data_IF_652806452564
#
_entry.id   IF_652806452564
#
_cell.length_a   1.000
_cell.length_b   1.000
_cell.length_c   1.000
_cell.angle_alpha   90.00
_cell.angle_beta   90.00
_cell.angle_gamma   90.00
#
_symmetry.space_group_name_H-M   'P 1'
#
loop_
_entity.id
_entity.type
_entity.pdbx_description
1 polymer ?
#
# COMPACT_ATOMS: atom_id res chain seq x y z
N UNK A 1 22.50 1.30 1.11
CA UNK A 1 22.36 2.46 1.84
C UNK A 1 21.27 2.49 2.24
N UNK A 2 21.52 2.35 3.73
CA UNK A 2 19.85 2.18 4.72
C UNK A 2 19.41 3.58 4.84
N UNK A 3 18.02 3.42 4.67
CA UNK A 3 17.12 4.76 4.76
C UNK A 3 17.51 5.12 6.17
N UNK A 4 17.36 6.31 6.59
CA UNK A 4 17.34 7.33 7.73
C UNK A 4 17.00 6.81 8.77
N UNK A 5 16.70 5.65 8.97
CA UNK A 5 15.19 4.68 10.03
C UNK A 5 16.07 3.27 10.24
N UNK A 6 16.32 2.93 11.59
CA UNK A 6 16.79 1.73 11.28
C UNK A 6 16.32 0.24 11.00
N UNK A 7 15.05 0.29 9.95
CA UNK A 7 14.39 0.23 9.07
C UNK A 7 14.69 -0.49 7.84
N UNK A 8 15.20 -2.15 7.59
CA UNK A 8 16.14 -2.41 6.40
C UNK A 8 14.78 -2.68 5.41
N UNK A 9 15.38 -3.13 4.00
CA UNK A 9 14.49 -3.49 3.24
C UNK A 9 13.80 -4.80 3.32
N UNK A 10 14.10 -5.47 4.45
CA UNK A 10 13.17 -6.81 4.78
C UNK A 10 11.89 -6.50 5.26
N UNK A 11 12.67 -5.11 6.53
CA UNK A 11 11.10 -5.18 7.50
C UNK A 11 10.15 -4.43 6.78
N UNK A 12 10.78 -2.97 6.08
CA UNK A 12 10.06 -2.65 5.06
C UNK A 12 9.21 -3.37 3.78
N UNK A 13 9.76 -4.25 3.30
CA UNK A 13 8.69 -5.01 2.74
C UNK A 13 8.12 -6.31 3.44
N UNK A 14 8.48 -6.52 4.60
CA UNK A 14 7.20 -7.54 5.45
C UNK A 14 6.04 -6.78 6.20
N UNK A 15 6.64 -5.25 6.39
CA UNK A 15 4.93 -4.09 6.91
C UNK A 15 4.37 -3.78 5.36
N UNK A 16 4.60 -4.24 4.35
CA UNK A 16 3.92 -3.74 3.10
C UNK A 16 3.37 -4.73 2.74
N UNK A 17 3.77 -6.16 2.84
CA UNK A 17 3.13 -7.46 2.38
C UNK A 17 1.84 -7.78 3.71
N UNK A 18 2.33 -7.50 5.05
CA UNK A 18 1.02 -7.36 6.01
C UNK A 18 -0.08 -6.18 5.68
N UNK A 19 0.68 -4.96 5.34
CA UNK A 19 -1.06 -4.22 4.77
C UNK A 19 -1.12 -4.49 3.50
N UNK A 20 -1.04 -4.92 2.60
CA UNK A 20 -1.43 -5.86 1.54
C UNK A 20 -2.63 -7.29 1.65
N UNK A 21 -2.25 -7.96 2.77
CA UNK A 21 -2.86 -8.62 3.23
C UNK A 21 -3.86 -8.82 4.23
N UNK A 22 -4.41 -7.12 4.59
CA UNK A 22 -4.98 -6.86 5.67
C UNK A 22 -4.60 -6.92 6.67
N UNK A 23 -3.61 -7.54 7.25
CA UNK A 23 -3.00 -7.98 8.36
C UNK A 23 -2.50 -6.79 9.31
N UNK A 24 -2.36 -5.18 8.94
CA UNK A 24 -2.32 -3.84 9.31
C UNK A 24 -3.45 -3.37 9.44
N UNK A 25 -4.88 -3.30 9.37
CA UNK A 25 -6.22 -3.20 9.66
C UNK A 25 -5.73 -1.84 10.02
N UNK A 26 -6.23 -0.72 10.44
CA UNK A 26 -6.29 0.36 11.09
C UNK A 26 -5.63 0.98 11.99
N UNK A 27 -3.81 0.37 11.02
CA UNK A 27 -3.09 0.85 11.79
C UNK A 27 -1.96 2.03 11.24
N UNK A 28 -1.49 3.17 11.89
CA UNK A 28 -0.85 4.27 11.40
C UNK A 28 0.20 3.48 10.48
N UNK A 29 0.71 2.66 10.02
CA UNK A 29 1.84 2.50 9.06
C UNK A 29 0.71 1.83 7.75
N UNK A 30 -0.43 1.49 7.89
CA UNK A 30 -1.23 1.35 6.89
C UNK A 30 -2.18 2.60 6.75
N UNK A 31 -2.58 3.48 7.77
CA UNK A 31 -3.04 5.01 7.04
C UNK A 31 -1.53 5.96 6.34
N UNK A 32 -0.70 5.78 6.59
CA UNK A 32 0.84 6.72 5.59
C UNK A 32 0.53 5.66 4.61
N UNK A 33 0.82 4.37 4.42
CA UNK A 33 0.56 4.06 3.18
C UNK A 33 -0.95 4.50 1.96
N UNK A 34 -1.91 4.14 3.04
CA UNK A 34 -3.10 4.51 2.28
C UNK A 34 -3.49 6.26 1.80
N UNK A 35 -2.58 7.10 2.53
CA UNK A 35 -2.93 8.36 2.05
C UNK A 35 -1.41 8.66 1.12
N UNK A 36 -0.59 7.97 1.30
CA UNK A 36 0.44 8.10 -0.06
C UNK A 36 0.01 7.71 -1.29
N UNK A 37 -0.86 6.64 -1.42
CA UNK A 37 -1.68 6.09 -2.56
C UNK A 37 -2.94 7.13 -2.83
N UNK A 38 -3.72 7.52 -2.17
CA UNK A 38 -4.63 8.19 -2.88
C UNK A 38 -4.37 9.61 -2.71
N UNK A 39 -2.97 9.97 -2.76
CA UNK A 39 -2.63 11.49 -2.58
C UNK A 39 -2.20 10.85 -4.24
N UNK A 40 -1.76 9.53 -5.01
CA UNK A 40 -1.24 9.47 -6.34
C UNK A 40 -2.02 9.16 -7.40
N UNK A 41 -3.61 8.81 -6.70
CA UNK A 41 -4.73 8.26 -7.37
C UNK A 41 -5.44 9.65 -7.80
N UNK A 42 -5.20 10.74 -6.46
CA UNK A 42 -5.63 12.11 -6.68
C UNK A 42 -5.13 12.79 -8.36
N UNK A 43 -3.96 12.58 -8.06
CA UNK A 43 -3.06 13.79 -8.60
C UNK A 43 -2.88 13.39 -10.21
N UNK A 44 -3.26 11.77 -10.43
CA UNK A 44 -3.35 11.20 -11.90
C UNK A 44 -4.87 11.39 -12.56
N UNK A 45 -5.55 12.51 -11.43
CA UNK A 45 -7.09 12.82 -12.03
C UNK A 45 -7.93 11.38 -11.49
N UNK A 46 -7.60 10.21 -11.41
CA UNK A 46 -8.22 9.15 -11.24
C UNK A 46 -9.49 8.94 -10.14
N UNK A 47 -9.27 9.90 -9.18
CA UNK A 47 -10.36 10.49 -8.04
C UNK A 47 -10.86 12.25 -8.08
N UNK A 48 -11.97 12.38 -7.87
CA UNK A 48 -12.92 13.36 -7.65
C UNK A 48 -12.34 14.37 -6.46
N UNK A 49 -11.73 13.82 -5.55
CA UNK A 49 -11.00 14.33 -4.50
C UNK A 49 -10.42 13.33 -3.96
N UNK A 50 -9.34 14.05 -2.33
CA UNK A 50 -8.18 13.15 -1.59
C UNK A 50 -8.97 12.10 -1.04
N UNK A 51 -10.37 12.48 -0.43
CA UNK A 51 -11.19 11.56 0.76
C UNK A 51 -11.84 10.56 -0.73
N UNK A 52 -12.01 10.46 -1.59
CA UNK A 52 -12.47 9.71 -2.68
C UNK A 52 -11.46 8.49 -3.02
N UNK A 53 -10.32 9.09 -3.43
CA UNK A 53 -8.80 8.56 -3.44
C UNK A 53 -8.62 7.61 -2.53
N UNK A 54 -8.74 8.03 -1.36
CA UNK A 54 -8.47 7.50 -0.20
C UNK A 54 -9.56 6.68 -0.01
N UNK A 55 -10.63 6.24 0.31
CA UNK A 55 -11.83 5.18 -0.68
C UNK A 55 -11.36 4.09 -1.52
N UNK A 56 -10.74 4.94 -2.54
CA UNK A 56 -10.28 4.08 -3.60
C UNK A 56 -9.16 3.12 -3.10
N UNK A 57 -8.10 3.66 -2.26
CA UNK A 57 -7.10 3.18 -2.13
C UNK A 57 -6.99 1.94 -0.88
N UNK A 58 -8.15 2.27 -0.06
CA UNK A 58 -8.63 1.66 1.12
C UNK A 58 -9.11 0.15 0.20
N UNK A 59 -9.91 1.09 -0.57
CA UNK A 59 -10.53 -0.52 -1.16
C UNK A 59 -9.55 -1.70 -1.50
N UNK A 60 -8.71 -0.84 -2.70
CA UNK A 60 -7.57 -1.72 -3.20
C UNK A 60 -6.94 -2.43 -2.27
N UNK A 61 -6.64 -2.27 -0.84
CA UNK A 61 -5.95 -3.32 0.30
C UNK A 61 -7.28 -4.41 0.46
N UNK A 62 -8.52 -3.64 0.80
CA UNK A 62 -9.21 -4.64 1.77
C UNK A 62 -10.04 -5.49 0.63
N UNK A 63 -10.26 -5.24 -0.78
CA UNK A 63 -10.73 -6.48 -1.33
C UNK A 63 -9.09 -7.47 -2.50
N UNK A 64 -8.16 -7.25 -1.70
CA UNK A 64 -6.94 -8.17 -2.02
C UNK A 64 -6.39 -7.57 -3.35
N UNK A 65 -6.98 -6.51 -4.18
CA UNK A 65 -6.32 -6.23 -5.40
C UNK A 65 -5.12 -5.71 -5.18
N UNK A 66 -4.60 -4.90 -4.40
CA UNK A 66 -3.15 -4.72 -4.29
C UNK A 66 -2.32 -6.40 -3.83
N UNK A 67 -2.68 -6.66 -2.92
CA UNK A 67 -1.75 -8.39 -2.72
C UNK A 67 -2.36 -8.80 -3.86
N UNK A 68 -2.48 -8.76 -4.67
CA UNK A 68 -2.69 -9.61 -6.56
C UNK A 68 -2.07 -9.03 -7.55
N UNK A 69 -2.28 -7.50 -7.32
CA UNK A 69 -1.03 -7.08 -8.56
C UNK A 69 0.55 -7.24 -8.00
N UNK A 70 0.74 -7.11 -6.58
CA UNK A 70 1.94 -7.20 -6.22
C UNK A 70 2.10 -8.79 -6.66
N UNK A 71 1.75 -10.06 -6.55
CA UNK A 71 2.09 -11.14 -6.84
C UNK A 71 2.35 -11.35 -8.55
N UNK A 72 1.66 -10.61 -8.84
CA UNK A 72 1.48 -10.51 -10.42
C UNK A 72 2.86 -10.03 -10.85
N UNK A 73 3.82 -8.73 -10.13
CA UNK A 73 4.84 -8.57 -10.58
C UNK A 73 5.97 -8.58 -9.82
N UNK A 74 5.88 -9.88 -8.96
CA UNK A 74 6.85 -10.43 -8.04
C UNK A 74 7.45 -11.74 -8.59
N UNK A 75 7.30 -12.37 -9.89
CA UNK A 75 7.26 -13.32 -10.91
C UNK A 75 6.60 -14.74 -9.78
N UNK A 76 7.32 -16.08 -10.63
CA UNK A 76 7.06 -17.51 -9.82
C UNK A 76 8.05 -17.21 -8.39
N UNK A 77 6.92 -17.31 -7.18
CA UNK A 77 8.04 -17.80 -6.09
C UNK A 77 8.64 -18.90 -6.64
N UNK A 78 9.93 -19.14 -7.41
CA UNK A 78 10.70 -20.30 -7.17
C UNK A 78 11.54 -19.91 -5.71
#
# INVERSE_FOLDING_TARGET
>A
TSLPTNCDARESASIIRAIFANDRRDDATEMIVLMNAAAAIYVSGSAASLADAYEVAKASVRKGMALEKLKSLSGPQN
#
